data_IF_567172458333
#
_entry.id   IF_567172458333
#
_cell.length_a   1.000
_cell.length_b   1.000
_cell.length_c   1.000
_cell.angle_alpha   90.00
_cell.angle_beta   90.00
_cell.angle_gamma   90.00
#
_symmetry.space_group_name_H-M   'P 1'
#
loop_
_entity.id
_entity.type
_entity.pdbx_description
1 polymer ?
#
# COMPACT_ATOMS: atom_id res chain seq x y z
N UNK A 1 -10.86 21.36 3.82
CA UNK A 1 -9.91 22.54 2.49
C UNK A 1 -10.13 22.24 0.86
N UNK A 2 -10.76 21.13 0.44
CA UNK A 2 -11.17 21.06 -0.63
C UNK A 2 -11.55 21.97 -1.49
N UNK A 3 -12.39 22.43 -1.57
CA UNK A 3 -12.84 23.96 -1.99
C UNK A 3 -11.41 25.03 -2.16
N UNK A 4 -10.55 25.20 -1.41
CA UNK A 4 -9.72 26.24 -1.80
C UNK A 4 -8.06 25.52 -2.57
N UNK A 5 -8.44 24.05 -2.45
CA UNK A 5 -7.44 23.46 -3.51
C UNK A 5 -7.90 23.62 -4.86
N UNK A 6 -9.62 23.29 -4.81
CA UNK A 6 -10.05 23.43 -6.60
C UNK A 6 -9.95 24.57 -7.35
N UNK A 7 -9.98 25.81 -6.04
CA UNK A 7 -9.74 27.02 -6.61
C UNK A 7 -8.25 27.56 -7.21
N UNK A 8 -7.26 26.87 -6.69
CA UNK A 8 -5.85 26.75 -7.11
C UNK A 8 -5.75 26.16 -8.27
N UNK A 9 -6.41 25.37 -8.88
CA UNK A 9 -6.28 24.04 -9.50
C UNK A 9 -6.27 24.02 -10.89
N UNK A 10 -6.06 25.32 -11.31
CA UNK A 10 -5.80 26.12 -12.69
C UNK A 10 -4.02 25.67 -12.94
N UNK A 11 -3.50 24.67 -13.87
CA UNK A 11 -2.27 24.24 -13.92
C UNK A 11 -2.21 24.40 -15.65
N UNK A 12 -2.06 25.10 -16.20
CA UNK A 12 -1.64 25.14 -17.98
C UNK A 12 -0.80 23.84 -18.41
N UNK A 13 0.18 23.47 -17.62
CA UNK A 13 1.38 22.43 -17.43
C UNK A 13 0.74 21.25 -16.70
N UNK A 14 -0.02 20.98 -17.11
CA UNK A 14 -0.46 19.56 -16.29
C UNK A 14 -1.63 18.90 -17.10
N UNK A 15 -1.61 17.71 -17.36
CA UNK A 15 -2.49 17.17 -17.76
C UNK A 15 -3.13 15.49 -17.43
N UNK A 16 -4.37 15.42 -17.03
CA UNK A 16 -4.74 14.63 -16.60
C UNK A 16 -6.00 13.18 -17.97
N UNK A 17 -4.95 12.05 -17.43
CA UNK A 17 -6.05 11.09 -18.33
C UNK A 17 -6.57 10.33 -17.28
N UNK A 18 -8.40 10.20 -17.48
CA UNK A 18 -8.77 9.39 -16.41
C UNK A 18 -9.29 8.10 -17.51
N UNK A 19 -8.61 6.86 -17.00
CA UNK A 19 -8.74 5.85 -17.49
C UNK A 19 -10.26 5.15 -17.16
N UNK A 20 -10.88 5.08 -18.24
CA UNK A 20 -12.50 4.13 -17.92
C UNK A 20 -12.40 3.06 -17.14
N UNK A 21 -13.63 3.10 -16.33
CA UNK A 21 -13.46 1.79 -15.53
C UNK A 21 -14.02 0.77 -16.55
N UNK A 22 -13.34 0.07 -16.66
CA UNK A 22 -13.62 -1.48 -17.45
C UNK A 22 -13.27 -2.84 -17.18
N UNK A 23 -14.44 -3.24 -17.12
CA UNK A 23 -14.32 -4.89 -17.05
C UNK A 23 -14.00 -5.64 -18.16
N UNK A 24 -13.10 -6.32 -18.45
CA UNK A 24 -13.02 -6.78 -19.67
C UNK A 24 -12.29 -8.48 -19.34
N UNK A 25 -12.89 -9.95 -19.83
CA UNK A 25 -12.56 -11.02 -20.39
C UNK A 25 -11.20 -11.08 -20.87
N UNK A 26 -11.49 -10.18 -21.57
CA UNK A 26 -10.19 -10.59 -23.64
C UNK A 26 -9.43 -8.61 -22.95
N UNK A 27 -7.85 -9.20 -23.78
CA UNK A 27 -6.92 -7.68 -23.56
C UNK A 27 -7.73 -6.60 -24.54
N UNK A 28 -8.50 -5.26 -24.45
CA UNK A 28 -8.62 -4.62 -25.00
C UNK A 28 -7.32 -3.86 -25.33
N UNK A 29 -7.80 -3.04 -26.72
CA UNK A 29 -6.44 -2.35 -27.61
C UNK A 29 -6.63 -1.19 -27.36
N UNK A 30 -7.81 -0.55 -26.83
CA UNK A 30 -8.28 0.98 -27.24
C UNK A 30 -9.01 1.27 -26.17
N UNK A 31 -9.38 2.29 -25.61
CA UNK A 31 -10.24 3.11 -24.37
C UNK A 31 -11.89 3.55 -25.57
N UNK A 32 -12.64 3.19 -24.47
CA UNK A 32 -13.96 3.79 -24.73
C UNK A 32 -14.08 4.85 -25.44
N UNK A 33 -15.62 5.73 -25.96
CA UNK A 33 -15.23 7.16 -26.49
C UNK A 33 -14.50 8.31 -25.67
N UNK A 34 -15.20 7.80 -24.31
CA UNK A 34 -14.73 8.95 -23.13
C UNK A 34 -13.25 9.27 -23.08
N UNK A 35 -12.46 8.38 -23.20
CA UNK A 35 -10.96 8.58 -23.17
C UNK A 35 -10.15 9.35 -23.52
N UNK A 36 -10.34 10.76 -22.56
CA UNK A 36 -9.45 12.24 -23.79
C UNK A 36 -8.42 12.89 -22.47
N UNK A 37 -7.59 13.03 -22.82
CA UNK A 37 -6.54 13.78 -22.29
C UNK A 37 -7.37 15.53 -21.57
N UNK A 38 -7.21 15.74 -20.44
CA UNK A 38 -7.76 16.83 -19.92
C UNK A 38 -7.34 17.93 -19.04
N UNK A 39 -7.34 19.29 -19.59
CA UNK A 39 -6.31 20.04 -19.17
C UNK A 39 -6.96 20.19 -17.37
N UNK A 40 -5.65 20.41 -16.74
CA UNK A 40 -5.91 20.50 -14.96
C UNK A 40 -6.79 21.55 -14.97
N UNK A 41 -8.17 21.49 -13.68
CA UNK A 41 -8.34 22.87 -13.86
C UNK A 41 -9.29 22.42 -12.90
N UNK A 42 -10.05 23.29 -12.20
CA UNK A 42 -11.21 23.09 -10.77
C UNK A 42 -12.52 21.54 -11.21
N UNK A 43 -12.79 22.09 -12.35
CA UNK A 43 -13.63 21.00 -12.88
C UNK A 43 -13.27 19.86 -12.88
N UNK A 44 -11.92 19.66 -13.87
CA UNK A 44 -11.12 18.19 -13.90
C UNK A 44 -10.76 17.80 -12.84
N UNK A 45 -10.30 18.36 -11.98
CA UNK A 45 -9.00 17.54 -10.52
C UNK A 45 -10.48 17.08 -9.74
N UNK A 46 -11.64 18.01 -9.26
CA UNK A 46 -12.80 17.40 -8.91
C UNK A 46 -13.22 16.31 -8.50
N UNK A 47 -13.04 15.14 -9.68
CA UNK A 47 -13.29 13.76 -9.53
C UNK A 47 -12.10 12.88 -10.20
N UNK A 48 -11.02 13.65 -9.94
CA UNK A 48 -9.36 12.79 -10.44
C UNK A 48 -9.00 12.72 -9.08
N UNK A 49 -7.84 11.84 -8.96
CA UNK A 49 -7.34 11.37 -7.68
C UNK A 49 -6.58 12.41 -7.16
N UNK A 50 -6.95 12.69 -5.76
CA UNK A 50 -6.09 13.37 -5.19
C UNK A 50 -4.54 13.58 -5.05
N UNK A 51 -3.98 12.08 -5.05
CA UNK A 51 -2.73 11.84 -4.60
C UNK A 51 -2.25 11.71 -5.74
N UNK A 52 -2.95 11.82 -7.21
CA UNK A 52 -1.93 11.87 -8.34
C UNK A 52 -1.97 13.17 -8.55
N UNK A 53 -3.03 14.46 -8.31
CA UNK A 53 -3.26 15.61 -8.42
C UNK A 53 -1.92 16.19 -7.57
N UNK A 54 -1.51 16.22 -6.49
CA UNK A 54 -0.61 16.74 -5.86
C UNK A 54 0.79 16.18 -5.89
N UNK A 55 0.66 14.75 -6.06
CA UNK A 55 2.50 14.28 -7.16
C UNK A 55 2.38 15.18 -8.21
N UNK A 56 1.44 15.33 -9.59
CA UNK A 56 1.69 16.34 -10.29
C UNK A 56 2.28 17.84 -10.21
N UNK A 57 1.12 18.26 -9.39
CA UNK A 57 1.64 19.84 -8.85
C UNK A 57 3.29 20.13 -8.29
N UNK A 58 3.57 19.21 -6.88
CA UNK A 58 4.91 19.09 -6.59
C UNK A 58 6.02 18.82 -7.81
N UNK A 59 5.73 18.09 -8.51
CA UNK A 59 6.79 17.78 -9.42
C UNK A 59 7.04 18.76 -10.77
N UNK A 60 5.83 19.30 -10.93
CA UNK A 60 6.02 20.08 -12.11
C UNK A 60 6.73 21.56 -11.18
N UNK A 61 6.11 21.63 -10.46
CA UNK A 61 6.90 23.37 -9.39
C UNK A 61 8.56 22.74 -9.53
N UNK A 62 9.10 21.79 -9.13
CA UNK A 62 10.44 21.55 -9.28
C UNK A 62 11.07 21.40 -10.00
N UNK A 63 10.22 20.60 -11.48
CA UNK A 63 10.95 20.35 -12.65
C UNK A 63 11.10 21.58 -13.65
N UNK A 64 9.50 22.52 -13.65
CA UNK A 64 9.10 22.69 -14.80
C UNK A 64 8.57 22.60 -16.17
N UNK A 65 8.61 21.40 -16.12
CA UNK A 65 8.21 20.35 -17.66
C UNK A 65 6.49 20.18 -17.40
N UNK A 66 5.77 20.09 -18.57
CA UNK A 66 4.92 19.46 -18.78
C UNK A 66 4.79 18.22 -18.33
N UNK A 67 3.53 17.92 -17.09
CA UNK A 67 3.25 16.64 -16.70
C UNK A 67 1.78 15.85 -17.27
N UNK A 68 2.01 14.66 -17.61
CA UNK A 68 0.81 14.20 -17.66
C UNK A 68 0.83 12.77 -16.68
N UNK A 69 -0.67 13.01 -16.29
CA UNK A 69 -1.06 11.78 -15.31
C UNK A 69 -1.77 10.88 -16.12
N UNK A 70 -1.77 9.51 -16.21
CA UNK A 70 -2.55 8.42 -16.76
C UNK A 70 -3.29 8.04 -15.26
N UNK A 71 -4.66 7.98 -14.69
CA UNK A 71 -5.30 7.45 -13.57
C UNK A 71 -5.96 5.97 -13.96
N UNK A 72 -5.29 5.09 -13.57
CA UNK A 72 -6.18 4.14 -13.36
C UNK A 72 -5.88 3.45 -12.13
N UNK A 73 -7.56 3.34 -11.72
CA UNK A 73 -8.07 3.06 -10.20
C UNK A 73 -9.34 2.84 -10.09
N UNK A 74 -9.52 1.31 -9.30
CA UNK A 74 -10.98 1.10 -9.21
C UNK A 74 -10.93 0.61 -7.21
N UNK A 75 -11.43 1.41 -6.82
CA UNK A 75 -11.95 1.29 -4.87
C UNK A 75 -12.16 -0.52 -4.74
N UNK A 76 -11.43 -1.33 -3.69
CA UNK A 76 -12.09 -2.76 -3.63
C UNK A 76 -11.66 -3.58 -4.40
N UNK A 77 -10.45 -3.18 -5.08
CA UNK A 77 -10.26 -4.49 -5.89
C UNK A 77 -8.35 -5.07 -5.44
N UNK A 78 -8.28 -6.25 -5.70
CA UNK A 78 -7.17 -6.99 -4.71
C UNK A 78 -5.92 -7.04 -6.46
N UNK A 79 -4.58 -7.27 -5.75
CA UNK A 79 -3.59 -6.50 -6.96
C UNK A 79 -3.71 -8.12 -8.16
N UNK A 80 -4.45 -9.23 -7.78
CA UNK A 80 -5.13 -9.96 -9.04
C UNK A 80 -5.86 -9.66 -9.94
N UNK A 81 -6.64 -8.45 -9.92
CA UNK A 81 -7.55 -8.13 -10.79
C UNK A 81 -6.38 -7.08 -12.00
N UNK A 82 -5.30 -6.80 -11.61
CA UNK A 82 -4.36 -6.11 -12.21
C UNK A 82 -3.46 -6.74 -13.05
N UNK A 83 -3.18 -8.35 -12.70
CA UNK A 83 -2.30 -8.93 -13.51
C UNK A 83 -3.05 -9.64 -14.59
N UNK A 84 -2.06 -10.27 -15.86
CA UNK A 84 -2.89 -11.06 -16.62
C UNK A 84 -3.64 -11.85 -16.52
N UNK A 85 -4.93 -12.69 -16.83
CA UNK A 85 -5.12 -13.60 -16.53
C UNK A 85 -4.11 -14.88 -17.00
N UNK A 86 -3.82 -14.63 -18.17
CA UNK A 86 -2.73 -16.00 -18.68
C UNK A 86 -1.30 -15.62 -17.70
N UNK A 87 -0.92 -14.76 -17.43
CA UNK A 87 0.29 -14.83 -16.49
C UNK A 87 0.12 -15.33 -15.24
N UNK A 88 -1.03 -15.59 -14.35
CA UNK A 88 -1.57 -16.13 -13.03
C UNK A 88 -2.05 -17.40 -13.42
N UNK A 89 -2.50 -17.84 -14.36
CA UNK A 89 -3.54 -19.31 -15.08
C UNK A 89 -1.82 -20.17 -15.29
N UNK A 90 -0.76 -19.54 -16.01
CA UNK A 90 1.07 -20.10 -16.14
C UNK A 90 1.46 -20.69 -15.04
N UNK A 91 1.11 -19.38 -13.95
CA UNK A 91 2.30 -19.71 -12.45
C UNK A 91 1.33 -20.24 -11.06
N UNK A 92 2.33 -21.36 -10.90
CA UNK A 92 1.92 -22.02 -9.53
C UNK A 92 1.40 -21.36 -8.00
N UNK A 93 2.08 -19.94 -8.29
CA UNK A 93 2.30 -18.97 -6.96
C UNK A 93 1.16 -17.86 -7.27
N UNK A 94 0.45 -17.91 -8.58
CA UNK A 94 -0.78 -16.98 -9.12
C UNK A 94 -2.02 -17.31 -9.16
N UNK A 95 -1.62 -18.61 -9.25
CA UNK A 95 -2.66 -19.07 -9.93
C UNK A 95 -3.73 -19.76 -8.73
N UNK A 96 -3.58 -19.53 -7.49
CA UNK A 96 -4.40 -19.21 -6.40
C UNK A 96 -5.47 -18.03 -6.73
N UNK A 97 -5.43 -17.43 -6.56
CA UNK A 97 -6.18 -16.17 -6.87
C UNK A 97 -7.62 -16.48 -7.86
N UNK A 98 -7.09 -17.34 -8.75
CA UNK A 98 -7.79 -18.04 -9.98
C UNK A 98 -8.75 -18.64 -9.61
N UNK A 99 -8.23 -19.63 -8.19
CA UNK A 99 -8.96 -21.07 -8.22
C UNK A 99 -9.67 -20.13 -6.93
N UNK A 100 -9.54 -19.32 -6.20
CA UNK A 100 -10.18 -18.64 -5.19
C UNK A 100 -11.42 -17.85 -5.80
N UNK A 101 -11.67 -17.67 -7.14
CA UNK A 101 -12.63 -17.07 -7.78
C UNK A 101 -13.18 -17.73 -8.18
N UNK A 102 -12.92 -19.31 -8.98
CA UNK A 102 -13.82 -19.91 -9.61
C UNK A 102 -14.61 -21.01 -8.04
N UNK A 103 -14.01 -20.89 -6.99
CA UNK A 103 -14.56 -21.33 -6.04
C UNK A 103 -15.83 -20.58 -5.64
N UNK A 104 -15.61 -19.65 -5.22
CA UNK A 104 -16.86 -18.50 -4.81
C UNK A 104 -17.59 -18.73 -6.19
N UNK A 105 -17.37 -18.45 -7.23
CA UNK A 105 -18.77 -18.58 -8.30
C UNK A 105 -19.27 -19.63 -8.71
N UNK A 106 -18.83 -21.09 -8.22
CA UNK A 106 -19.31 -22.27 -7.96
C UNK A 106 -20.53 -22.40 -6.70
N UNK A 107 -19.48 -21.72 -5.60
CA UNK A 107 -20.39 -21.72 -4.06
C UNK A 107 -21.55 -20.62 -4.12
N UNK A 108 -21.40 -19.65 -5.42
CA UNK A 108 -22.56 -18.46 -5.06
C UNK A 108 -23.75 -18.70 -5.16
N UNK A 109 -24.46 -19.50 -5.86
CA UNK A 109 -26.33 -20.15 -6.09
C UNK A 109 -26.24 -20.37 -4.13
N UNK A 110 -25.83 -21.53 -3.53
CA UNK A 110 -25.80 -21.65 -2.37
C UNK A 110 -25.56 -20.49 -1.36
N UNK A 111 -24.42 -20.34 -1.56
CA UNK A 111 -24.00 -18.90 -0.61
C UNK A 111 -25.24 -17.68 -0.64
N UNK A 112 -25.45 -17.56 -1.75
CA UNK A 112 -27.03 -16.44 -2.19
C UNK A 112 -27.77 -17.09 -1.56
N UNK A 113 -28.77 -17.60 -1.61
CA UNK A 113 -29.74 -18.27 -0.80
C UNK A 113 -29.36 -18.35 0.82
N UNK A 114 -28.63 -19.19 1.26
CA UNK A 114 -28.24 -18.84 2.66
C UNK A 114 -28.09 -17.55 2.97
N UNK A 115 -27.50 -16.66 3.00
CA UNK A 115 -27.53 -14.99 2.63
C UNK A 115 -28.48 -14.46 2.73
N UNK A 116 -30.05 -14.34 1.78
CA UNK A 116 -30.81 -14.07 1.88
C UNK A 116 -31.75 -14.56 3.07
N UNK A 117 -31.40 -15.91 3.33
CA UNK A 117 -32.33 -16.55 4.85
C UNK A 117 -31.85 -15.76 5.96
N UNK A 118 -30.85 -15.91 6.31
CA UNK A 118 -30.05 -15.00 7.03
C UNK A 118 -29.94 -13.77 7.34
N UNK A 119 -30.73 -13.05 6.17
CA UNK A 119 -31.43 -11.56 6.19
C UNK A 119 -32.54 -11.17 6.53
N UNK A 120 -33.62 -12.00 6.28
CA UNK A 120 -34.60 -12.29 6.62
C UNK A 120 -35.17 -12.71 7.89
N UNK A 121 -34.52 -13.49 8.44
CA UNK A 121 -34.16 -14.05 10.09
C UNK A 121 -33.95 -12.63 11.08
N UNK A 122 -32.77 -12.11 10.34
CA UNK A 122 -32.32 -10.50 10.67
C UNK A 122 -33.33 -9.16 11.04
N UNK A 123 -34.24 -9.38 9.64
CA UNK A 123 -35.14 -8.43 9.90
C UNK A 123 -36.24 -8.60 10.81
N UNK A 124 -36.46 -10.06 11.06
CA UNK A 124 -37.77 -10.60 11.88
C UNK A 124 -37.35 -10.25 13.20
N UNK A 125 -36.18 -10.80 13.26
CA UNK A 125 -35.52 -10.28 14.55
C UNK A 125 -35.22 -9.04 15.07
N UNK A 126 -35.09 -8.23 14.63
CA UNK A 126 -35.18 -6.40 14.84
C UNK A 126 -36.63 -6.09 14.88
N UNK A 127 -37.13 -6.89 13.50
CA UNK A 127 -38.83 -6.55 13.81
C UNK A 127 -39.43 -7.02 15.54
N UNK A 128 -39.00 -8.03 15.70
CA UNK A 128 -39.37 -8.46 17.39
C UNK A 128 -38.66 -7.87 18.41
N UNK A 129 -38.40 -6.38 18.30
CA UNK A 129 -37.66 -5.36 18.95
C UNK A 129 -36.06 -6.25 19.78
N UNK A 130 -35.46 -7.24 18.62
CA UNK A 130 -34.37 -7.53 19.80
C UNK A 130 -33.19 -6.56 18.92
N UNK A 131 -31.89 -5.93 20.01
CA UNK A 131 -31.50 -4.60 19.55
C UNK A 131 -30.41 -4.86 18.55
N UNK A 132 -30.25 -4.11 17.53
CA UNK A 132 -29.32 -4.36 16.75
C UNK A 132 -27.70 -4.89 16.81
N UNK A 133 -27.41 -4.37 17.76
CA UNK A 133 -25.89 -5.28 18.44
C UNK A 133 -25.68 -6.62 18.62
N UNK A 134 -27.23 -6.77 18.75
CA UNK A 134 -26.84 -8.38 19.09
C UNK A 134 -27.27 -9.35 17.91
N UNK A 135 -28.11 -8.49 16.95
CA UNK A 135 -28.66 -9.31 15.69
C UNK A 135 -27.46 -8.74 14.49
N UNK A 136 -26.24 -9.14 14.22
CA UNK A 136 -25.02 -8.96 13.17
C UNK A 136 -25.75 -8.83 11.68
N UNK A 137 -25.28 -8.11 10.93
CA UNK A 137 -25.47 -8.41 9.96
C UNK A 137 -24.55 -9.47 9.28
N UNK A 138 -25.06 -10.57 8.69
CA UNK A 138 -24.72 -11.19 8.05
C UNK A 138 -23.71 -10.76 6.90
N UNK A 139 -22.38 -11.71 6.76
CA UNK A 139 -21.33 -11.38 5.97
C UNK A 139 -21.86 -11.47 4.77
N UNK A 140 -21.97 -10.58 3.53
CA UNK A 140 -21.98 -10.23 2.66
C UNK A 140 -21.41 -11.04 1.24
N UNK A 141 -22.20 -11.83 0.24
CA UNK A 141 -21.80 -12.98 -0.78
C UNK A 141 -20.86 -12.02 -1.86
N UNK A 142 -20.06 -11.11 -1.39
CA UNK A 142 -20.12 -9.89 -2.35
C UNK A 142 -19.23 -9.84 -3.39
N UNK A 143 -18.12 -11.32 -3.57
CA UNK A 143 -17.12 -11.01 -4.25
C UNK A 143 -17.93 -11.44 -6.22
N UNK A 144 -18.84 -12.31 -6.19
CA UNK A 144 -19.67 -12.07 -7.28
C UNK A 144 -20.18 -11.10 -8.31
N UNK A 145 -20.73 -10.23 -7.30
CA UNK A 145 -21.12 -8.85 -7.27
C UNK A 145 -20.16 -7.55 -8.01
N UNK A 146 -19.26 -7.91 -7.90
CA UNK A 146 -18.25 -7.28 -8.44
C UNK A 146 -16.97 -7.77 -9.47
N UNK A 147 -17.25 -7.53 -10.89
CA UNK A 147 -16.70 -8.20 -11.51
C UNK A 147 -15.38 -7.82 -11.87
N UNK A 148 -15.31 -6.68 -10.90
CA UNK A 148 -13.56 -5.51 -11.34
C UNK A 148 -12.77 -6.49 -10.22
N UNK A 149 -13.22 -7.02 -9.28
CA UNK A 149 -12.47 -8.08 -8.59
C UNK A 149 -11.69 -9.70 -9.11
N UNK A 150 -12.47 -10.00 -10.68
CA UNK A 150 -12.17 -10.92 -11.23
C UNK A 150 -10.81 -11.20 -11.38
N UNK A 151 -9.96 -11.94 -11.56
CA UNK A 151 -8.58 -12.06 -12.01
C UNK A 151 -7.87 -11.70 -13.90
N UNK A 152 -7.30 -10.79 -13.44
CA UNK A 152 -7.15 -10.16 -14.94
C UNK A 152 -8.38 -9.33 -15.54
N UNK A 153 -9.36 -8.96 -14.77
CA UNK A 153 -10.14 -7.89 -15.56
C UNK A 153 -10.32 -6.49 -15.51
N UNK A 154 -9.16 -6.12 -14.81
CA UNK A 154 -8.75 -4.94 -15.21
C UNK A 154 -7.71 -4.53 -15.66
N UNK A 155 -6.67 -5.44 -15.77
CA UNK A 155 -5.44 -5.28 -16.38
C UNK A 155 -5.62 -5.40 -17.94
N UNK A 156 -6.94 -6.31 -18.40
CA UNK A 156 -8.11 -6.68 -19.62
C UNK A 156 -8.21 -5.02 -19.99
N UNK A 157 -9.17 -4.51 -19.48
CA UNK A 157 -9.65 -3.36 -19.48
C UNK A 157 -9.21 -1.72 -19.52
N UNK A 158 -8.40 -2.04 -18.43
CA UNK A 158 -8.08 -0.64 -17.99
C UNK A 158 -6.28 -0.41 -18.05
N UNK A 159 -5.62 -1.49 -18.08
CA UNK A 159 -4.41 -1.30 -18.38
C UNK A 159 -3.68 -1.63 -19.34
N UNK A 160 -4.01 -2.67 -20.26
CA UNK A 160 -3.71 -3.27 -21.19
C UNK A 160 -3.77 -2.10 -22.52
N UNK A 161 -4.97 -1.30 -22.53
CA UNK A 161 -5.11 -0.36 -23.87
C UNK A 161 -3.84 0.95 -23.39
N UNK A 162 -3.61 1.01 -22.01
CA UNK A 162 -2.42 1.99 -21.95
C UNK A 162 -1.34 1.52 -21.98
N UNK A 163 -0.81 0.33 -22.79
CA UNK A 163 0.51 -0.20 -22.93
C UNK A 163 0.80 0.18 -24.33
N UNK A 164 0.58 0.86 -25.07
CA UNK A 164 1.00 1.92 -26.35
C UNK A 164 1.55 3.09 -25.75
N UNK A 165 1.54 3.45 -24.87
CA UNK A 165 1.72 4.76 -24.24
C UNK A 165 3.36 4.64 -23.60
N UNK A 166 4.23 5.76 -24.01
CA UNK A 166 5.33 5.47 -23.33
C UNK A 166 5.46 6.49 -21.92
N UNK A 167 5.66 5.82 -20.72
CA UNK A 167 5.49 6.00 -19.80
C UNK A 167 6.89 6.30 -19.25
N UNK A 168 6.47 7.65 -17.93
CA UNK A 168 7.94 8.16 -17.34
C UNK A 168 8.42 7.71 -16.22
N UNK A 169 7.31 6.79 -15.60
CA UNK A 169 7.42 6.31 -14.61
C UNK A 169 6.14 5.39 -14.05
N UNK A 170 6.03 4.68 -13.01
CA UNK A 170 4.57 3.71 -12.79
C UNK A 170 4.50 4.19 -11.00
N UNK A 171 3.18 4.84 -10.59
CA UNK A 171 2.91 5.09 -9.24
C UNK A 171 2.05 3.84 -9.07
N UNK A 172 2.06 3.19 -7.55
CA UNK A 172 1.44 1.38 -7.01
C UNK A 172 1.15 2.45 -5.70
N UNK A 173 0.10 2.45 -5.64
CA UNK A 173 -0.49 2.51 -4.22
C UNK A 173 -2.26 1.73 -4.14
N UNK A 174 -1.96 0.51 -3.65
CA UNK A 174 -2.98 -0.73 -3.05
C UNK A 174 -2.09 -1.78 -2.19
N UNK A 175 -3.25 -2.29 -1.75
CA UNK A 175 -2.58 -3.19 -0.90
C UNK A 175 -3.86 -3.32 0.22
N UNK A 176 -4.72 -3.28 0.46
CA UNK A 176 -5.94 -2.86 1.61
C UNK A 176 -6.87 -4.22 1.16
N UNK A 177 -7.37 -4.58 -0.01
CA UNK A 177 -8.19 -5.57 -0.39
C UNK A 177 -7.29 -6.74 -0.10
N UNK A 178 -6.32 -7.05 -0.30
CA UNK A 178 -5.05 -7.94 -0.42
C UNK A 178 -4.51 -8.22 0.94
N UNK A 179 -4.83 -7.73 2.04
CA UNK A 179 -4.68 -8.17 2.91
C UNK A 179 -4.85 -9.34 3.79
N UNK A 180 -6.08 -10.15 3.36
CA UNK A 180 -6.72 -11.23 3.71
C UNK A 180 -5.74 -11.96 2.98
N UNK A 181 -5.23 -12.17 1.88
CA UNK A 181 -4.17 -12.73 1.09
C UNK A 181 -2.45 -12.44 1.25
N UNK A 182 -2.41 -12.18 2.19
CA UNK A 182 -0.86 -10.73 2.75
C UNK A 182 0.10 -12.13 1.88
N UNK A 183 -0.06 -13.08 2.57
CA UNK A 183 1.17 -14.22 2.36
C UNK A 183 1.43 -14.32 0.41
N UNK A 184 0.49 -14.17 -0.19
CA UNK A 184 0.64 -13.84 -1.88
C UNK A 184 1.41 -12.58 -2.73
N UNK A 185 0.87 -11.50 -1.44
CA UNK A 185 1.09 -10.24 -1.91
C UNK A 185 2.68 -10.12 -2.39
N UNK A 186 3.58 -10.10 -1.47
CA UNK A 186 4.87 -10.18 -2.33
C UNK A 186 5.67 -10.77 -3.84
N UNK A 187 4.96 -11.83 -3.74
CA UNK A 187 4.86 -12.45 -5.24
C UNK A 187 4.21 -11.53 -6.01
N UNK A 188 2.95 -11.65 -6.12
CA UNK A 188 1.91 -10.59 -7.04
C UNK A 188 2.49 -9.33 -7.37
N UNK A 189 3.37 -8.87 -6.66
CA UNK A 189 3.76 -7.40 -6.33
C UNK A 189 5.28 -7.29 -7.36
N UNK A 190 5.88 -8.49 -7.22
CA UNK A 190 7.28 -8.88 -7.98
C UNK A 190 6.51 -9.09 -9.62
N UNK A 191 5.74 -9.65 -10.00
CA UNK A 191 5.23 -9.99 -10.79
C UNK A 191 4.57 -8.86 -11.72
N UNK A 192 3.31 -8.45 -10.97
CA UNK A 192 2.95 -6.87 -11.64
C UNK A 192 3.65 -6.08 -12.30
N UNK A 193 4.98 -6.12 -11.70
CA UNK A 193 6.29 -5.01 -11.83
C UNK A 193 6.86 -5.12 -13.56
N UNK A 194 7.55 -6.65 -12.92
CA UNK A 194 7.66 -7.59 -13.84
C UNK A 194 7.31 -7.24 -15.39
N UNK A 195 5.99 -8.32 -15.25
CA UNK A 195 4.85 -7.67 -16.37
C UNK A 195 4.49 -6.62 -17.15
N UNK A 196 4.47 -5.55 -16.17
CA UNK A 196 3.82 -4.39 -16.45
C UNK A 196 5.35 -4.01 -17.15
N UNK A 197 6.24 -3.97 -17.31
CA UNK A 197 7.38 -3.41 -17.72
C UNK A 197 7.91 -4.03 -19.04
N UNK A 198 7.46 -5.57 -18.99
CA UNK A 198 7.51 -6.03 -19.98
C UNK A 198 6.25 -5.68 -21.02
N UNK A 199 4.88 -5.66 -20.46
CA UNK A 199 3.93 -5.14 -21.70
C UNK A 199 4.01 -3.74 -22.18
N UNK A 200 4.92 -2.87 -21.54
CA UNK A 200 4.94 -1.75 -21.59
C UNK A 200 6.23 -1.68 -22.73
N UNK A 201 6.77 -2.44 -23.14
CA UNK A 201 8.10 -2.81 -23.21
C UNK A 201 9.41 -1.75 -22.78
N UNK A 202 9.59 -1.19 -21.45
CA UNK A 202 10.15 -0.45 -20.84
C UNK A 202 10.30 -0.52 -19.38
N UNK A 203 11.41 -0.31 -19.23
CA UNK A 203 12.43 -0.36 -17.66
C UNK A 203 11.91 0.51 -16.99
N UNK A 204 10.68 1.56 -16.87
CA UNK A 204 10.31 2.32 -16.06
C UNK A 204 10.41 2.06 -14.45
N UNK A 205 10.73 3.41 -14.15
CA UNK A 205 10.81 3.33 -12.49
C UNK A 205 9.53 3.05 -12.24
N UNK A 206 9.69 2.22 -10.53
CA UNK A 206 8.16 2.45 -9.65
C UNK A 206 8.44 2.80 -8.82
N UNK A 207 7.25 3.62 -7.77
CA UNK A 207 7.07 3.67 -6.98
C UNK A 207 5.87 3.57 -6.41
N UNK A 208 6.47 2.65 -4.98
CA UNK A 208 5.51 2.07 -4.47
C UNK A 208 4.56 2.45 -3.01
N UNK A 209 3.42 2.73 -2.68
CA UNK A 209 3.03 3.25 -1.51
C UNK A 209 2.94 1.91 -0.60
N UNK A 210 3.50 2.18 0.45
CA UNK A 210 3.33 1.17 1.87
C UNK A 210 1.94 1.82 2.19
N UNK A 211 1.10 0.14 2.66
CA UNK A 211 -0.41 0.76 3.59
C UNK A 211 -0.25 1.29 4.13
N UNK A 212 -0.96 2.31 4.99
CA UNK A 212 -1.24 2.96 6.29
C UNK A 212 -1.37 2.39 7.49
N UNK A 213 -1.40 2.93 8.18
CA UNK A 213 -2.22 2.21 9.48
C UNK A 213 -3.82 2.57 9.39
N UNK A 214 -4.67 1.02 10.23
CA UNK A 214 -5.57 1.37 9.60
C UNK A 214 -5.86 0.20 10.57
N UNK A 215 -7.47 -0.23 11.42
CA UNK A 215 -8.00 -0.98 12.31
C UNK A 215 -8.05 -2.43 11.03
N UNK A 216 -7.63 -2.60 10.60
CA UNK A 216 -7.70 -4.43 9.55
C UNK A 216 -8.17 -5.32 9.91
N UNK A 217 -9.43 -5.69 9.94
CA UNK A 217 -10.65 -6.91 10.49
C UNK A 217 -9.96 -7.91 11.06
N UNK A 218 -8.42 -8.33 10.33
CA UNK A 218 -7.20 -9.39 10.70
C UNK A 218 -6.07 -9.38 11.23
N UNK A 219 -6.40 -9.76 12.01
CA UNK A 219 -4.71 -9.86 12.85
C UNK A 219 -3.63 -9.67 12.13
N UNK A 220 -2.24 -8.53 12.51
CA UNK A 220 -0.95 -8.07 12.10
C UNK A 220 -1.14 -8.64 10.51
N UNK A 221 -1.85 -8.93 9.83
CA UNK A 221 -1.56 -9.10 8.10
C UNK A 221 -1.32 -8.06 7.26
N UNK A 222 -1.85 -6.77 7.67
CA UNK A 222 -1.40 -5.75 6.95
C UNK A 222 0.23 -5.73 7.26
N UNK A 223 0.65 -6.06 8.53
CA UNK A 223 2.44 -6.03 8.35
C UNK A 223 2.91 -6.81 7.12
N UNK A 224 2.25 -7.89 6.83
CA UNK A 224 3.02 -8.88 6.10
C UNK A 224 2.74 -8.31 4.43
N UNK A 225 1.87 -7.31 4.67
CA UNK A 225 1.61 -6.65 3.06
C UNK A 225 2.58 -5.47 2.86
N UNK A 226 2.85 -4.49 4.46
CA UNK A 226 3.90 -3.58 4.37
C UNK A 226 5.37 -4.27 4.06
N UNK A 227 5.70 -5.53 4.50
CA UNK A 227 6.78 -5.79 4.68
C UNK A 227 6.93 -6.01 2.82
N UNK A 228 6.07 -7.20 2.46
CA UNK A 228 6.51 -7.28 1.27
C UNK A 228 6.16 -5.85 0.36
N UNK A 229 5.71 -4.81 0.14
CA UNK A 229 5.90 -3.41 -0.74
C UNK A 229 7.07 -3.18 0.13
N UNK A 230 7.80 -3.34 1.16
CA UNK A 230 9.24 -2.58 1.47
C UNK A 230 9.70 -3.52 1.01
N UNK A 231 10.02 -4.91 0.06
CA UNK A 231 10.71 -5.63 -0.45
C UNK A 231 10.66 -5.22 -1.86
N UNK A 232 9.62 -5.06 -2.60
CA UNK A 232 9.64 -5.01 -3.72
C UNK A 232 10.71 -3.84 -4.31
N UNK A 233 11.28 -3.05 -2.74
CA UNK A 233 13.02 -2.15 -3.38
C UNK A 233 14.14 -2.97 -3.72
N UNK A 234 13.81 -3.96 -3.78
CA UNK A 234 14.58 -5.33 -4.48
C UNK A 234 15.01 -5.09 -5.69
N UNK A 235 13.86 -4.95 -6.26
CA UNK A 235 13.48 -4.82 -7.94
C UNK A 235 14.91 -3.43 -8.31
N UNK A 236 14.92 -3.88 -9.66
CA UNK A 236 16.06 -2.70 -10.16
C UNK A 236 14.75 -1.58 -10.54
N UNK A 237 15.21 -0.05 -9.66
CA UNK A 237 14.28 1.10 -9.68
C UNK A 237 12.78 1.68 -9.43
N UNK A 238 13.15 0.47 -8.80
CA UNK A 238 11.67 0.29 -7.46
C UNK A 238 12.36 0.59 -6.46
N UNK A 239 11.15 2.06 -5.62
CA UNK A 239 11.26 3.00 -4.88
C UNK A 239 9.85 2.32 -3.69
N UNK A 240 10.04 2.89 -2.53
CA UNK A 240 9.47 2.65 -1.72
C UNK A 240 8.62 3.37 -1.09
N UNK A 241 7.90 4.56 -0.73
CA UNK A 241 7.65 5.16 0.24
C UNK A 241 6.49 4.83 1.04
N UNK A 242 7.00 5.32 2.70
CA UNK A 242 6.36 4.87 3.53
C UNK A 242 5.29 5.85 4.13
N UNK A 243 4.13 5.34 4.49
CA UNK A 243 3.13 6.11 4.94
C UNK A 243 2.16 5.81 6.41
N UNK A 244 2.98 4.90 7.26
CA UNK A 244 2.93 4.82 8.39
C UNK A 244 2.00 5.38 9.20
N UNK A 245 2.45 6.86 9.34
CA UNK A 245 2.42 7.80 9.82
C UNK A 245 1.14 8.80 9.55
N UNK A 246 0.54 8.50 8.27
CA UNK A 246 -0.51 9.53 7.95
C UNK A 246 -1.92 8.86 7.06
N UNK A 247 -2.05 7.93 8.18
CA UNK A 247 -3.40 6.72 7.72
C UNK A 247 -4.16 7.21 8.82
N UNK A 248 -5.64 6.87 8.66
CA UNK A 248 -6.53 7.09 9.84
C UNK A 248 -6.89 5.52 10.13
N UNK A 249 -7.14 5.52 12.02
CA UNK A 249 -7.20 4.03 12.49
C UNK A 249 -8.97 3.80 11.73
N UNK A 250 -9.59 4.17 11.59
CA UNK A 250 -11.21 4.49 11.30
C UNK A 250 -11.51 4.31 9.96
N UNK A 251 -10.56 4.80 8.78
CA UNK A 251 -10.34 4.90 7.92
C UNK A 251 -9.90 4.26 6.74
N UNK A 252 -9.83 3.68 5.99
CA UNK A 252 -8.73 3.34 5.33
C UNK A 252 -8.63 4.18 3.82
N UNK A 253 -9.68 5.31 3.95
CA UNK A 253 -9.29 6.39 3.05
C UNK A 253 -9.02 7.79 3.61
N UNK A 254 -7.76 7.60 4.19
CA UNK A 254 -7.38 8.78 4.81
C UNK A 254 -8.22 10.14 3.77
N UNK A 255 -8.77 11.32 4.62
CA UNK A 255 -8.51 12.39 3.76
C UNK A 255 -8.20 13.29 3.22
N UNK A 256 -7.00 13.15 4.20
CA UNK A 256 -5.75 14.31 3.57
C UNK A 256 -4.78 13.64 2.42
N UNK A 257 -4.62 13.84 1.32
CA UNK A 257 -3.91 13.10 0.36
C UNK A 257 -3.05 13.88 -0.18
N UNK A 258 -2.39 15.16 0.33
CA UNK A 258 -1.19 16.21 0.33
C UNK A 258 0.20 15.67 0.77
N UNK A 259 -0.43 15.06 1.74
CA UNK A 259 0.86 14.49 2.50
C UNK A 259 1.51 13.09 1.11
N UNK A 260 0.58 12.29 1.14
CA UNK A 260 0.97 10.93 0.04
C UNK A 260 1.30 11.90 -0.91
N UNK A 261 0.34 12.83 -1.97
CA UNK A 261 1.20 13.21 -3.35
C UNK A 261 2.65 14.07 -3.29
N UNK A 262 2.79 14.46 -2.07
CA UNK A 262 4.15 15.39 -1.74
C UNK A 262 5.43 14.43 -1.62
N UNK A 263 5.15 13.20 -0.80
CA UNK A 263 6.07 11.80 -0.34
C UNK A 263 6.79 11.36 -1.44
N UNK A 264 5.38 10.87 -2.77
CA UNK A 264 5.61 10.47 -3.98
C UNK A 264 6.45 11.08 -4.92
N UNK A 265 6.38 12.61 -4.54
CA UNK A 265 6.63 13.49 -5.40
C UNK A 265 8.50 14.12 -5.06
N UNK A 266 8.45 14.02 -3.60
CA UNK A 266 9.83 14.08 -3.23
C UNK A 266 10.98 12.54 -3.62
N UNK A 267 10.31 11.22 -3.67
CA UNK A 267 10.55 10.53 -4.42
C UNK A 267 10.98 10.36 -5.19
N UNK A 268 10.49 10.59 -6.34
CA UNK A 268 10.46 10.98 -7.66
C UNK A 268 11.75 11.48 -7.82
N UNK A 269 11.56 12.65 -7.36
CA UNK A 269 12.84 13.44 -7.59
C UNK A 269 14.20 13.32 -7.03
N UNK A 270 13.84 12.65 -5.74
CA UNK A 270 15.36 12.54 -5.19
C UNK A 270 15.77 11.08 -6.46
N UNK A 271 15.60 10.56 -6.68
CA UNK A 271 15.74 8.54 -7.64
C UNK A 271 15.45 8.76 -8.54
N UNK A 272 14.22 9.33 -9.45
CA UNK A 272 14.26 9.29 -10.74
C UNK A 272 15.11 10.46 -11.73
N UNK A 273 14.98 12.02 -11.09
CA UNK A 273 15.53 13.20 -11.43
C UNK A 273 16.84 13.86 -10.75
N UNK A 274 17.38 12.95 -9.87
CA UNK A 274 18.53 12.87 -8.83
C UNK A 274 18.98 14.36 -8.33
N UNK A 275 17.36 14.86 -7.96
CA UNK A 275 17.30 16.07 -6.83
C UNK A 275 18.00 15.62 -5.46
N UNK A 276 19.20 15.87 -5.11
CA UNK A 276 20.24 15.61 -3.43
C UNK A 276 19.35 16.34 -2.77
N UNK A 277 18.80 17.41 -2.77
CA UNK A 277 18.06 17.80 -1.45
C UNK A 277 16.89 16.91 -0.58
N UNK A 278 15.96 16.11 -1.55
CA UNK A 278 15.19 15.07 -0.95
C UNK A 278 15.37 13.93 -0.13
N UNK A 279 15.16 13.37 0.93
CA UNK A 279 15.56 12.65 1.93
C UNK A 279 15.32 11.25 1.39
N UNK A 280 15.43 10.04 2.21
CA UNK A 280 15.21 9.26 2.14
C UNK A 280 14.64 8.49 3.40
N UNK A 281 13.87 7.00 3.28
CA UNK A 281 13.12 6.84 4.53
C UNK A 281 14.52 5.82 5.46
N UNK A 282 14.56 6.01 6.49
CA UNK A 282 15.26 5.18 7.61
C UNK A 282 14.70 3.31 7.41
N UNK A 283 15.79 3.06 7.00
CA UNK A 283 15.38 1.21 6.85
C UNK A 283 16.10 0.56 7.83
N UNK A 284 15.66 -0.35 8.63
CA UNK A 284 16.25 -1.51 9.32
C UNK A 284 16.88 -2.46 8.83
N UNK A 285 18.23 -2.93 8.90
CA UNK A 285 18.88 -3.02 8.22
C UNK A 285 19.17 -4.60 9.19
N UNK A 286 20.04 -4.45 10.29
CA UNK A 286 20.30 -5.66 11.01
C UNK A 286 20.25 -5.10 12.67
N UNK A 287 19.85 -6.60 13.43
CA UNK A 287 19.83 -6.39 15.14
C UNK A 287 20.91 -7.29 15.53
N UNK A 288 21.27 -6.70 16.60
CA UNK A 288 22.42 -7.57 17.68
C UNK A 288 22.61 -7.10 18.84
N UNK A 289 22.38 -8.32 19.61
CA UNK A 289 22.47 -8.13 20.96
C UNK A 289 23.61 -7.70 21.63
N UNK A 290 24.05 -6.85 22.05
CA UNK A 290 25.33 -6.86 22.89
C UNK A 290 25.25 -6.35 24.82
N UNK A 291 25.11 -7.16 25.39
CA UNK A 291 24.62 -7.02 26.84
C UNK A 291 23.17 -7.18 26.50
N UNK A 292 23.39 -5.93 27.52
CA UNK A 292 21.82 -6.11 28.44
C UNK A 292 21.01 -5.01 26.71
N UNK A 293 21.57 -4.91 25.92
CA UNK A 293 20.85 -4.10 24.79
C UNK A 293 20.97 -4.53 23.16
N UNK A 294 19.85 -4.01 22.49
CA UNK A 294 19.91 -4.60 21.28
C UNK A 294 19.95 -3.38 20.45
N UNK A 295 20.99 -3.15 19.66
CA UNK A 295 21.26 -2.75 18.88
C UNK A 295 21.08 -2.68 17.31
N UNK A 296 19.88 -2.13 16.60
CA UNK A 296 19.16 -2.26 15.54
C UNK A 296 20.04 -0.68 14.72
N UNK A 297 20.93 -1.40 13.16
CA UNK A 297 21.30 -0.39 12.42
C UNK A 297 20.26 -0.29 11.08
N UNK A 298 20.67 1.69 11.00
CA UNK A 298 19.37 1.66 9.86
C UNK A 298 20.41 2.05 8.60
N UNK A 299 19.91 1.60 7.59
CA UNK A 299 20.64 2.50 5.97
C UNK A 299 19.20 3.34 5.88
N UNK A 300 19.84 4.53 4.58
CA UNK A 300 19.61 5.86 3.71
C UNK A 300 19.68 6.71 4.89
N UNK A 301 19.90 6.53 5.99
CA UNK A 301 19.82 8.22 6.71
C UNK A 301 20.75 8.25 7.65
N UNK A 302 21.76 9.17 8.55
CA UNK A 302 22.24 9.69 8.98
C UNK A 302 21.85 9.99 10.28
N UNK A 303 21.40 10.24 10.68
CA UNK A 303 20.52 10.52 12.30
C UNK A 303 18.70 10.24 12.21
N UNK A 304 18.42 9.15 13.56
CA UNK A 304 17.34 9.09 13.61
C UNK A 304 16.82 9.99 14.91
N UNK A 305 15.46 10.00 15.06
CA UNK A 305 14.57 10.87 16.43
C UNK A 305 13.61 9.99 16.52
N UNK A 306 13.51 10.38 17.49
CA UNK A 306 12.10 10.08 18.19
C UNK A 306 11.09 10.97 18.22
N UNK A 307 10.01 11.32 17.79
CA UNK A 307 8.90 12.25 18.39
C UNK A 307 8.01 11.94 19.57
N UNK A 308 8.28 12.88 20.20
CA UNK A 308 7.36 12.22 21.62
C UNK A 308 8.66 12.30 22.54
N UNK A 309 8.04 11.59 23.89
CA UNK A 309 8.74 11.20 25.18
C UNK A 309 9.64 9.73 25.20
N UNK A 310 9.05 8.53 23.94
CA UNK A 310 9.29 7.13 24.44
C UNK A 310 8.78 6.60 22.62
N UNK A 311 9.60 5.89 22.72
CA UNK A 311 9.51 4.74 21.37
C UNK A 311 8.26 3.95 21.02
N UNK A 312 7.28 4.78 20.72
CA UNK A 312 6.27 3.73 20.71
C UNK A 312 6.19 2.26 20.22
N UNK A 313 5.65 1.35 19.91
CA UNK A 313 5.36 -0.04 19.33
C UNK A 313 6.25 -0.45 18.63
N UNK A 314 7.41 -0.92 20.05
CA UNK A 314 8.82 -1.06 20.03
C UNK A 314 8.24 -2.56 20.93
N UNK A 315 8.60 -3.83 20.27
CA UNK A 315 8.75 -5.12 21.16
C UNK A 315 9.74 -5.87 20.60
N UNK A 316 10.38 -7.07 21.68
CA UNK A 316 11.49 -8.11 21.44
C UNK A 316 10.37 -9.23 22.02
N UNK A 317 11.37 -10.36 21.69
CA UNK A 317 10.66 -11.39 21.69
C UNK A 317 11.89 -12.01 21.89
N UNK A 318 11.68 -12.89 23.01
CA UNK A 318 12.91 -14.22 23.67
C UNK A 318 12.30 -15.65 23.18
N UNK A 319 13.42 -16.14 23.15
CA UNK A 319 13.31 -17.83 22.90
C UNK A 319 12.07 -18.87 23.05
N UNK A 320 11.56 -17.85 24.24
CA UNK A 320 10.50 -18.90 24.55
C UNK A 320 8.83 -18.30 23.39
N UNK A 321 9.24 -17.65 23.01
CA UNK A 321 8.39 -16.59 22.12
C UNK A 321 7.30 -15.69 22.90
N UNK A 322 8.18 -15.22 23.72
CA UNK A 322 7.42 -14.12 24.96
C UNK A 322 7.78 -13.10 23.96
N UNK A 323 6.76 -12.00 24.24
CA UNK A 323 6.71 -10.49 23.54
C UNK A 323 6.92 -9.83 24.53
N UNK A 324 7.42 -9.18 24.48
CA UNK A 324 7.14 -7.57 25.43
C UNK A 324 8.05 -6.34 24.69
N UNK A 325 7.33 -5.02 25.75
CA UNK A 325 7.65 -4.08 25.25
C UNK A 325 8.82 -3.74 25.47
N UNK A 326 9.61 -2.36 24.89
CA UNK A 326 11.13 -2.16 25.29
C UNK A 326 11.06 -0.88 25.30
N UNK A 327 11.76 -0.81 26.32
CA UNK A 327 12.18 1.31 25.67
C UNK A 327 13.72 1.03 24.92
N UNK A 328 13.70 1.98 24.06
CA UNK A 328 14.45 2.04 23.38
C UNK A 328 14.83 4.08 22.65
N UNK A 329 16.28 4.29 22.41
CA UNK A 329 16.16 5.47 22.45
C UNK A 329 17.35 5.83 21.38
N UNK A 330 17.74 6.32 20.71
CA UNK A 330 18.41 6.94 19.25
C UNK A 330 19.69 7.48 19.73
N UNK A 331 20.64 6.64 18.93
CA UNK A 331 22.08 7.28 18.49
C UNK A 331 22.16 6.97 17.07
N UNK A 332 22.97 8.51 16.79
CA UNK A 332 23.14 8.78 15.11
C UNK A 332 21.74 7.65 13.96
N UNK A 333 22.42 6.76 13.32
CA UNK A 333 21.27 5.71 12.87
C UNK A 333 21.56 4.62 13.31
N UNK A 334 20.95 4.78 14.54
CA UNK A 334 20.81 3.30 15.45
C UNK A 334 19.77 3.64 16.13
N UNK A 335 19.03 2.73 16.32
CA UNK A 335 18.15 2.38 17.69
C UNK A 335 18.64 1.38 18.84
N UNK A 336 18.96 1.99 19.99
CA UNK A 336 19.16 1.61 21.30
C UNK A 336 18.24 0.84 22.25
N UNK A 337 17.76 -0.72 21.85
CA UNK A 337 17.03 -0.39 23.24
C UNK A 337 17.21 -1.57 23.86
N UNK A 338 16.50 -1.54 25.18
CA UNK A 338 17.19 -1.77 26.77
C UNK A 338 16.32 -3.25 26.99
N UNK A 339 17.04 -4.00 27.09
CA UNK A 339 16.75 -5.39 27.45
C UNK A 339 17.28 -5.62 28.43
N UNK A 340 17.04 -5.18 30.03
CA UNK A 340 16.85 -5.58 31.16
C UNK A 340 16.59 -6.50 31.61
N UNK A 341 14.93 -7.05 31.31
CA UNK A 341 13.82 -8.08 31.67
C UNK A 341 13.90 -9.43 31.05
N UNK A 342 14.54 -8.86 29.70
CA UNK A 342 14.55 -9.76 28.55
C UNK A 342 15.61 -11.01 28.37
N UNK A 343 15.48 -12.29 28.46
CA UNK A 343 16.95 -13.58 28.35
C UNK A 343 16.44 -13.50 27.08
N UNK A 344 17.76 -14.24 26.32
CA UNK A 344 17.60 -14.62 24.86
C UNK A 344 17.41 -13.71 24.19
N UNK A 345 17.30 -12.67 23.70
CA UNK A 345 16.07 -12.22 22.60
C UNK A 345 16.56 -12.55 21.37
N UNK A 346 15.65 -13.05 20.64
CA UNK A 346 15.72 -13.76 19.06
C UNK A 346 15.21 -12.94 18.08
N UNK A 347 14.41 -12.15 18.28
CA UNK A 347 13.93 -11.04 17.66
C UNK A 347 13.41 -9.54 18.22
N UNK A 348 13.15 -8.57 17.13
CA UNK A 348 12.49 -7.37 17.52
C UNK A 348 12.01 -6.89 16.24
N UNK A 349 11.11 -6.15 16.43
CA UNK A 349 9.95 -5.65 15.94
C UNK A 349 9.38 -4.27 16.29
N UNK A 350 9.26 -3.39 15.29
CA UNK A 350 8.56 -2.03 15.29
C UNK A 350 7.73 -1.81 14.20
N UNK A 351 6.45 -1.20 15.16
CA UNK A 351 5.45 -0.67 14.06
C UNK A 351 4.80 -1.80 13.17
N UNK A 352 4.51 -3.23 13.46
CA UNK A 352 4.42 -4.39 13.04
C UNK A 352 2.67 -4.68 13.19
N UNK A 353 1.60 -4.20 13.58
CA UNK A 353 0.17 -4.15 13.76
C UNK A 353 -0.59 -3.08 13.04
N UNK A 354 -1.56 -3.98 12.84
CA UNK A 354 -2.15 -3.19 11.75
C UNK A 354 -2.41 -1.70 11.59
N UNK A 355 -2.88 -1.10 13.18
CA UNK A 355 -2.80 -0.07 13.33
C UNK A 355 -2.26 0.77 14.34
N UNK A 356 -1.18 1.37 14.16
CA UNK A 356 -0.17 1.56 14.61
C UNK A 356 0.06 3.47 15.25
N UNK A 357 0.62 3.74 16.04
CA UNK A 357 1.11 5.23 16.55
C UNK A 357 2.91 5.49 16.20
N UNK A 358 3.30 4.98 14.99
CA UNK A 358 4.29 5.00 14.45
C UNK A 358 5.06 6.67 14.80
N UNK A 359 6.16 6.47 15.39
CA UNK A 359 6.65 7.64 15.87
C UNK A 359 8.62 8.04 15.83
N UNK A 360 9.13 6.76 15.27
CA UNK A 360 10.46 6.84 14.85
C UNK A 360 10.79 7.39 13.59
N UNK A 361 11.37 8.39 13.69
CA UNK A 361 11.63 9.34 12.23
C UNK A 361 13.05 9.64 11.58
N UNK A 362 13.60 10.22 10.68
CA UNK A 362 14.77 10.23 10.07
C UNK A 362 14.70 11.93 10.79
N UNK A 363 15.90 12.79 10.60
CA UNK A 363 16.19 13.68 10.98
C UNK A 363 15.45 14.96 10.48
N UNK A 364 15.02 14.59 8.86
CA UNK A 364 14.33 15.23 7.99
C UNK A 364 12.72 15.00 7.60
N UNK A 365 12.68 14.59 8.90
CA UNK A 365 10.90 14.05 9.01
C UNK A 365 10.47 12.91 8.60
N UNK A 366 10.79 12.14 7.92
CA UNK A 366 10.28 10.78 7.12
C UNK A 366 10.46 9.91 8.28
N UNK A 367 9.44 9.22 8.29
CA UNK A 367 8.78 8.12 9.49
C UNK A 367 9.55 6.92 8.82
N UNK A 368 10.32 5.75 9.78
CA UNK A 368 11.07 4.55 9.41
C UNK A 368 9.80 3.61 9.18
N UNK A 369 10.46 3.02 8.14
CA UNK A 369 9.49 1.82 7.93
C UNK A 369 9.46 0.76 8.81
N UNK A 370 8.28 0.05 9.21
CA UNK A 370 7.89 -0.72 9.92
C UNK A 370 8.97 -2.07 9.89
N UNK A 371 9.47 -2.79 10.87
CA UNK A 371 10.36 -3.94 10.61
C UNK A 371 10.07 -4.72 11.54
N UNK A 372 10.24 -6.08 11.22
CA UNK A 372 10.60 -7.03 11.92
C UNK A 372 12.13 -7.98 11.41
N UNK A 373 13.07 -7.72 12.86
CA UNK A 373 15.00 -8.03 11.74
C UNK A 373 15.25 -9.55 13.18
N UNK A 374 15.72 -10.45 12.89
CA UNK A 374 16.13 -11.35 14.36
C UNK A 374 17.42 -10.71 14.90
N UNK A 375 17.39 -11.03 15.73
CA UNK A 375 18.52 -10.82 16.98
C UNK A 375 19.51 -11.66 16.80
N UNK A 376 20.66 -11.00 16.35
CA UNK A 376 21.77 -11.76 16.31
C UNK A 376 23.09 -11.55 17.32
N UNK A 377 23.51 -12.82 17.76
CA UNK A 377 24.16 -12.50 19.37
C UNK A 377 25.81 -12.11 18.79
N UNK A 378 26.28 -10.51 19.31
CA UNK A 378 27.62 -10.40 19.19
C UNK A 378 28.65 -11.37 19.49
N UNK A 379 29.57 -11.87 18.36
CA UNK A 379 30.63 -12.72 18.53
C UNK A 379 31.60 -11.73 19.50
N UNK A 380 31.93 -12.36 20.09
CA UNK A 380 33.15 -11.19 21.12
C UNK A 380 34.42 -11.29 20.51
#
# INVERSE_FOLDING_TARGET
NAENILKNADHANIRLFHVPRHVSDRKESVFGKNAVWKECNAETVRNFSAMSYHFAVFLQEQLNVPIGIISASWAGTGIESWLSYDLQASDDNLKKAIGRWWKWEKDFPHDSIAYAEKLALREENLAKGIAQEIVKKPKSVHMLQRPHCKPGSLYNGMVHPCMPYTISGLIWYQGENSVEWADEYEYQLQSLIDSWRAGFYSDFPVLVGQLTNFNYPSAERAAIVRDAQLKAREKKDTYVICTIDIGNADDVHPDDKLPFGRRFADMALNKIYGRKNFADYPVAKKAVAKGDRIIVSFDLVKKLCIKGKELNDIWVTDATGTKQKARAFTKKNKLIICCENIQNPVKVSYAVENNVNANLYSKNGLPAFPFTLPVRISEK
#
